data_IF_250306364651
#
_entry.id   IF_250306364651
#
_cell.length_a   1.000
_cell.length_b   1.000
_cell.length_c   1.000
_cell.angle_alpha   90.00
_cell.angle_beta   90.00
_cell.angle_gamma   90.00
#
_symmetry.space_group_name_H-M   'P 1'
#
loop_
_entity.id
_entity.type
_entity.pdbx_description
1 polymer ?
#
# COMPACT_ATOMS: atom_id res chain seq x y z
N UNK A 1 26.42 2.73 -6.39
CA UNK A 1 25.30 2.10 -6.18
C UNK A 1 24.14 2.45 -6.82
N UNK A 2 23.88 2.24 -8.03
CA UNK A 2 22.30 2.08 -8.41
C UNK A 2 21.45 1.79 -7.50
N UNK A 3 20.43 2.59 -7.26
CA UNK A 3 19.31 2.04 -6.52
C UNK A 3 18.32 1.64 -7.45
N UNK A 4 18.36 0.72 -7.32
CA UNK A 4 17.21 -0.50 -7.63
C UNK A 4 15.95 -0.06 -7.20
N UNK A 5 15.05 0.82 -8.24
CA UNK A 5 13.80 1.06 -7.96
C UNK A 5 13.03 -0.35 -8.18
N UNK A 6 12.92 -0.81 -7.26
CA UNK A 6 11.64 -1.93 -7.10
C UNK A 6 10.05 -1.44 -7.81
N UNK A 7 9.95 -1.88 -8.82
CA UNK A 7 8.51 -1.78 -9.73
C UNK A 7 7.60 -2.35 -9.01
N UNK A 8 7.52 -3.86 -8.91
CA UNK A 8 6.52 -4.73 -8.27
C UNK A 8 6.63 -5.35 -6.97
N UNK A 9 5.76 -5.66 -6.38
CA UNK A 9 5.28 -6.69 -4.99
C UNK A 9 5.09 -7.88 -5.52
N UNK A 10 5.53 -8.89 -4.82
CA UNK A 10 5.09 -10.33 -4.66
C UNK A 10 3.87 -10.39 -3.50
N UNK A 11 2.86 -10.50 -3.57
CA UNK A 11 2.48 -10.79 -2.39
C UNK A 11 3.04 -11.57 -1.11
N UNK A 12 3.62 -12.71 -1.25
CA UNK A 12 4.74 -13.19 -0.30
C UNK A 12 5.76 -12.26 0.42
N UNK A 13 6.17 -11.25 -0.49
CA UNK A 13 7.18 -10.45 -0.07
C UNK A 13 6.19 -9.63 1.09
N UNK A 14 5.13 -8.99 0.69
CA UNK A 14 4.21 -8.25 1.00
C UNK A 14 3.96 -9.21 2.48
N UNK A 15 3.49 -9.71 2.62
CA UNK A 15 2.93 -11.06 3.77
C UNK A 15 4.20 -11.06 4.30
N UNK A 16 5.22 -10.86 4.27
CA UNK A 16 6.89 -10.86 4.79
C UNK A 16 7.10 -9.71 5.91
N UNK A 17 6.25 -8.57 5.57
CA UNK A 17 6.64 -7.32 5.81
C UNK A 17 5.51 -7.33 8.09
N UNK A 18 4.59 -7.72 7.95
CA UNK A 18 3.97 -7.88 8.76
C UNK A 18 3.05 -9.10 8.97
N UNK A 19 2.89 -8.98 10.33
CA UNK A 19 2.09 -10.47 10.49
C UNK A 19 0.55 -10.61 10.46
N UNK A 20 -0.07 -9.48 10.32
CA UNK A 20 -0.93 -8.82 9.91
C UNK A 20 -1.33 -9.16 8.58
N UNK A 21 -3.15 -9.00 8.42
CA UNK A 21 -3.48 -9.34 6.98
C UNK A 21 -3.79 -7.56 6.63
N UNK A 22 -3.03 -7.38 5.28
CA UNK A 22 -3.23 -5.76 4.89
C UNK A 22 -3.93 -5.76 3.56
N UNK A 23 -4.51 -5.08 2.89
CA UNK A 23 -4.96 -5.32 1.78
C UNK A 23 -3.70 -4.39 1.60
N UNK A 24 -3.25 -4.67 0.43
CA UNK A 24 -1.72 -3.76 0.03
C UNK A 24 -2.04 -3.17 -1.11
N UNK A 25 -1.60 -1.74 -1.72
CA UNK A 25 -1.00 -1.35 -3.04
C UNK A 25 -0.09 -0.55 -3.29
N UNK A 26 0.64 -0.56 -4.23
CA UNK A 26 1.58 0.03 -4.52
C UNK A 26 1.87 0.98 -5.99
N UNK A 27 2.51 2.05 -5.93
CA UNK A 27 2.95 2.97 -7.14
C UNK A 27 4.12 2.16 -7.10
N UNK A 28 4.52 2.20 -8.50
CA UNK A 28 6.30 2.02 -8.76
C UNK A 28 6.32 3.50 -9.30
N UNK A 29 7.69 3.24 -8.83
CA UNK A 29 8.10 5.05 -9.02
C UNK A 29 8.79 4.93 -10.62
N UNK A 30 8.08 6.38 -10.93
CA UNK A 30 8.16 7.05 -12.51
C UNK A 30 9.13 8.06 -12.45
N UNK A 31 9.78 8.35 -13.41
CA UNK A 31 10.74 9.23 -13.51
C UNK A 31 12.13 9.38 -12.18
N UNK A 32 12.02 10.81 -11.65
CA UNK A 32 12.56 10.79 -10.38
C UNK A 32 11.78 10.51 -9.03
N UNK A 33 10.52 10.14 -8.82
CA UNK A 33 9.59 9.96 -7.45
C UNK A 33 10.19 8.79 -7.42
N UNK A 34 10.18 8.53 -6.44
CA UNK A 34 9.96 7.28 -5.31
C UNK A 34 9.01 6.34 -5.43
N UNK A 35 8.95 5.24 -5.35
CA UNK A 35 7.44 4.62 -5.08
C UNK A 35 7.23 4.38 -4.18
N UNK A 36 5.53 4.83 -3.68
CA UNK A 36 4.93 4.58 -2.72
C UNK A 36 3.88 2.68 -2.75
N UNK A 37 4.36 2.80 -0.92
CA UNK A 37 3.65 1.13 -0.55
C UNK A 37 2.61 1.74 0.58
N UNK A 38 1.34 1.42 0.53
CA UNK A 38 0.49 1.51 1.63
C UNK A 38 -0.30 0.12 1.54
N UNK A 39 -0.52 0.05 2.83
CA UNK A 39 -1.10 -0.94 3.53
C UNK A 39 -2.31 -0.48 4.42
N UNK A 40 -3.34 -1.36 4.22
CA UNK A 40 -4.60 -0.80 5.11
C UNK A 40 -4.36 -2.29 6.01
N UNK A 41 -4.83 -2.05 7.49
CA UNK A 41 -4.98 -3.53 7.60
C UNK A 41 -6.28 -4.45 8.37
N UNK A 42 -6.46 -5.32 7.55
CA UNK A 42 -8.12 -5.63 7.46
C UNK A 42 -8.49 -5.96 8.61
N UNK A 43 -7.97 -6.33 9.16
CA UNK A 43 -8.73 -6.45 11.07
C UNK A 43 -9.05 -5.44 11.84
N UNK A 44 -8.87 -4.30 11.68
CA UNK A 44 -8.87 -3.02 12.10
C UNK A 44 -9.59 -2.01 11.32
N UNK A 45 -9.77 -2.04 9.92
CA UNK A 45 -10.15 -0.84 9.07
C UNK A 45 -10.92 -1.53 7.84
N UNK A 46 -12.14 -0.82 7.61
CA UNK A 46 -12.57 -1.24 6.00
C UNK A 46 -12.10 -0.25 5.02
N UNK A 47 -11.92 -0.75 3.73
CA UNK A 47 -11.76 0.39 3.15
C UNK A 47 -13.05 0.78 2.23
N UNK A 48 -13.42 2.23 2.34
CA UNK A 48 -14.66 2.64 1.56
C UNK A 48 -14.29 3.00 0.36
N UNK A 49 -13.20 3.36 0.29
CA UNK A 49 -12.65 4.39 -0.88
C UNK A 49 -11.30 4.54 -1.53
N UNK A 50 -10.66 4.56 -2.45
CA UNK A 50 -9.35 4.53 -3.03
C UNK A 50 -9.14 5.59 -4.30
N UNK A 51 -8.28 6.43 -4.30
CA UNK A 51 -7.80 7.24 -5.38
C UNK A 51 -6.11 7.30 -5.57
N UNK A 52 -6.28 6.54 -6.70
CA UNK A 52 -4.77 6.79 -7.36
C UNK A 52 -4.71 7.47 -8.18
N UNK A 53 -3.57 8.27 -7.83
CA UNK A 53 -2.96 9.38 -8.77
C UNK A 53 -1.77 8.81 -9.55
N UNK A 54 -0.92 9.09 -10.10
CA UNK A 54 0.38 9.65 -10.78
C UNK A 54 1.18 9.32 -9.76
N UNK A 55 1.78 10.11 -9.17
CA UNK A 55 2.14 10.15 -7.47
C UNK A 55 1.10 10.54 -6.31
N UNK A 56 0.59 9.90 -5.83
CA UNK A 56 -0.15 9.36 -4.84
C UNK A 56 -1.02 8.19 -4.51
N UNK A 57 -1.34 7.51 -3.41
CA UNK A 57 -2.14 7.11 -3.16
C UNK A 57 -2.83 7.58 -1.98
N UNK A 58 -4.08 7.54 -1.91
CA UNK A 58 -5.21 7.92 -1.09
C UNK A 58 -6.30 6.72 -0.71
N UNK A 59 -6.52 6.65 0.25
CA UNK A 59 -7.15 5.61 1.05
C UNK A 59 -8.05 5.96 2.17
N UNK A 60 -9.47 6.01 2.02
CA UNK A 60 -10.64 6.24 3.10
C UNK A 60 -10.89 4.90 3.53
N UNK A 61 -10.71 5.12 5.14
CA UNK A 61 -11.02 3.92 5.65
C UNK A 61 -11.81 4.21 6.87
N UNK A 62 -12.72 3.18 7.27
CA UNK A 62 -13.48 3.00 8.63
C UNK A 62 -13.34 2.12 9.48
N UNK A 63 -12.53 2.74 10.95
CA UNK A 63 -12.23 1.62 12.24
C UNK A 63 -13.52 0.83 12.01
N UNK A 64 -13.46 -0.37 12.33
CA UNK A 64 -14.38 -1.40 12.57
C UNK A 64 -14.80 -1.55 13.84
N UNK A 65 -13.75 -0.89 14.70
CA UNK A 65 -14.40 -0.71 16.42
C UNK A 65 -15.37 0.30 16.56
N UNK A 66 -15.42 1.07 15.42
CA UNK A 66 -17.04 1.87 15.99
C UNK A 66 -17.91 1.87 15.68
N UNK A 67 -18.41 0.35 14.97
CA UNK A 67 -19.61 0.16 14.55
C UNK A 67 -19.72 -1.43 15.82
#
# INVERSE_FOLDING_TARGET
>A
LQEMIRQDFSMHELQGLSRHQFAWQWLPATGQSWGILLGVREDAFSVEDMDRGEFFLSVSVTDRRVH
#
